data_IF_684481355318
#
_entry.id   IF_684481355318
#
_cell.length_a   1.000
_cell.length_b   1.000
_cell.length_c   1.000
_cell.angle_alpha   90.00
_cell.angle_beta   90.00
_cell.angle_gamma   90.00
#
_symmetry.space_group_name_H-M   'P 1'
#
loop_
_entity.id
_entity.type
_entity.pdbx_description
1 polymer ?
#
# COMPACT_ATOMS: atom_id res chain seq x y z
N UNK A 1 25.41 2.77 5.91
CA UNK A 1 24.40 2.67 4.52
C UNK A 1 23.18 1.97 5.41
N UNK A 2 23.36 1.16 6.10
CA UNK A 2 22.36 0.64 7.15
C UNK A 2 20.78 1.38 7.61
N UNK A 3 21.40 2.33 8.21
CA UNK A 3 20.65 3.74 8.56
C UNK A 3 19.46 4.18 7.58
N UNK A 4 20.44 4.58 6.50
CA UNK A 4 19.76 5.20 5.43
C UNK A 4 18.69 4.32 4.25
N UNK A 5 19.22 2.94 4.41
CA UNK A 5 18.02 2.26 4.04
C UNK A 5 16.73 2.20 5.05
N UNK A 6 17.15 2.23 6.18
CA UNK A 6 16.00 1.99 6.94
C UNK A 6 14.79 3.39 6.91
N UNK A 7 15.85 4.42 6.96
CA UNK A 7 15.20 6.11 6.62
C UNK A 7 14.07 5.53 5.39
N UNK A 8 14.83 5.31 4.12
CA UNK A 8 14.45 5.10 2.89
C UNK A 8 13.18 4.47 2.64
N UNK A 9 13.02 3.00 3.53
CA UNK A 9 11.75 2.15 3.70
C UNK A 9 11.13 2.84 4.20
N UNK A 10 11.09 3.85 5.44
CA UNK A 10 9.89 4.32 6.02
C UNK A 10 9.63 5.30 5.10
N UNK A 11 10.11 5.86 4.28
CA UNK A 11 9.91 6.81 3.58
C UNK A 11 8.87 6.73 2.48
N UNK A 12 9.07 5.52 1.79
CA UNK A 12 8.74 4.38 0.74
C UNK A 12 7.21 4.29 1.38
N UNK A 13 7.29 3.32 2.74
CA UNK A 13 5.94 2.79 3.24
C UNK A 13 4.75 3.88 3.79
N UNK A 14 5.36 5.26 4.41
CA UNK A 14 4.70 6.28 4.42
C UNK A 14 3.88 7.03 3.25
N UNK A 15 4.50 6.73 1.86
CA UNK A 15 3.97 7.40 1.47
C UNK A 15 3.19 6.73 0.42
N UNK A 16 3.57 5.38 0.44
CA UNK A 16 2.61 4.34 -0.15
C UNK A 16 1.27 4.15 0.73
N UNK A 17 1.29 3.70 1.96
CA UNK A 17 0.80 3.95 2.84
C UNK A 17 -0.65 4.84 2.35
N UNK A 18 -0.28 6.68 2.48
CA UNK A 18 -1.02 8.08 2.34
C UNK A 18 -1.77 7.66 0.78
N UNK A 19 -1.20 7.48 -0.32
CA UNK A 19 -1.31 6.91 -1.66
C UNK A 19 -2.56 5.55 -1.84
N UNK A 20 -2.27 5.05 -1.18
CA UNK A 20 -3.21 3.62 -0.59
C UNK A 20 -4.86 3.73 -0.22
N UNK A 21 -4.05 4.41 0.73
CA UNK A 21 -5.76 5.36 1.91
C UNK A 21 -6.64 6.38 0.84
N UNK A 22 -5.66 7.18 0.31
CA UNK A 22 -6.61 7.84 -0.68
C UNK A 22 -7.04 7.02 -1.65
N UNK A 23 -6.61 6.54 -2.24
CA UNK A 23 -7.09 5.05 -3.39
C UNK A 23 -8.86 4.79 -3.16
N UNK A 24 -8.47 3.49 -1.92
CA UNK A 24 -9.82 3.18 -1.44
C UNK A 24 -10.31 4.30 -1.17
N UNK A 25 -10.40 5.63 -0.32
CA UNK A 25 -11.33 6.46 -0.53
C UNK A 25 -12.02 7.24 -1.47
N UNK A 26 -11.18 7.17 -2.96
CA UNK A 26 -11.67 7.81 -4.20
C UNK A 26 -12.29 6.78 -4.66
N UNK A 27 -12.08 5.51 -4.92
CA UNK A 27 -12.82 4.52 -5.60
C UNK A 27 -13.65 3.86 -4.79
N UNK A 28 -13.84 4.28 -3.75
CA UNK A 28 -14.22 2.53 -3.37
C UNK A 28 -15.19 3.45 -1.90
N UNK A 29 -15.05 4.77 -1.34
CA UNK A 29 -15.73 5.72 -0.70
C UNK A 29 -15.37 4.86 0.91
N UNK A 30 -14.20 4.17 0.68
CA UNK A 30 -13.57 3.35 1.79
C UNK A 30 -12.66 4.03 2.71
N UNK A 31 -12.92 3.94 3.77
CA UNK A 31 -11.79 3.99 5.08
C UNK A 31 -11.24 2.63 5.28
N UNK A 32 -9.63 2.82 4.74
CA UNK A 32 -8.90 1.75 5.31
C UNK A 32 -7.77 1.50 5.97
N UNK A 33 -7.41 0.32 6.91
CA UNK A 33 -6.00 0.67 7.56
C UNK A 33 -5.28 -0.57 6.64
N UNK A 34 -3.45 -0.42 6.43
CA UNK A 34 -2.66 -1.03 6.30
C UNK A 34 -1.84 -1.20 7.43
N UNK A 35 -2.00 -2.72 7.32
CA UNK A 35 -1.30 -3.40 9.33
C UNK A 35 0.38 -4.25 8.87
N UNK A 36 0.67 -4.22 7.10
CA UNK A 36 1.44 -5.08 6.78
C UNK A 36 1.76 -4.23 5.74
N UNK A 37 3.74 -4.30 5.16
CA UNK A 37 4.47 -3.92 3.91
C UNK A 37 5.07 -4.96 3.29
N UNK A 38 5.77 -4.93 2.26
CA UNK A 38 6.82 -5.45 1.58
C UNK A 38 7.06 -4.33 0.62
N UNK A 39 8.61 -4.43 0.55
CA UNK A 39 9.58 -3.61 -0.32
C UNK A 39 9.81 -4.52 -1.13
N UNK A 40 10.28 -4.25 -2.18
CA UNK A 40 11.18 -4.81 -3.57
C UNK A 40 11.84 -4.16 -3.62
N UNK A 41 12.99 -4.19 -3.74
CA UNK A 41 14.31 -3.62 -4.33
C UNK A 41 14.00 -3.30 -5.59
N UNK A 42 14.59 -2.03 -6.01
CA UNK A 42 14.90 -1.48 -6.80
C UNK A 42 16.02 -2.08 -7.89
N UNK A 43 16.83 -3.63 -7.82
CA UNK A 43 17.36 -4.11 -8.82
C UNK A 43 16.71 -5.29 -9.30
N UNK A 44 15.10 -5.36 -8.27
CA UNK A 44 14.37 -6.46 -8.95
C UNK A 44 13.02 -5.69 -9.46
N UNK A 45 12.46 -4.85 -8.43
CA UNK A 45 11.16 -4.45 -9.19
C UNK A 45 10.64 -3.24 -8.63
N UNK A 46 11.68 -2.12 -8.12
CA UNK A 46 11.11 -1.30 -7.34
C UNK A 46 9.44 -0.82 -6.90
N UNK A 47 9.11 -2.15 -6.23
CA UNK A 47 7.94 -2.35 -6.02
C UNK A 47 7.73 -1.83 -4.39
N UNK A 48 6.21 -1.66 -4.20
CA UNK A 48 5.76 -1.74 -2.41
C UNK A 48 4.76 -2.55 -2.64
N UNK A 49 4.18 -3.36 -1.31
CA UNK A 49 3.11 -3.60 -1.61
C UNK A 49 2.86 -3.59 0.16
N UNK A 50 0.80 -3.06 0.34
CA UNK A 50 0.19 -3.12 1.31
C UNK A 50 -0.77 -3.98 1.61
N UNK A 51 -0.61 -4.82 2.40
CA UNK A 51 -1.75 -5.49 3.13
C UNK A 51 -2.82 -4.65 4.25
N UNK A 52 -4.03 -4.83 4.19
CA UNK A 52 -4.75 -3.92 5.43
C UNK A 52 -6.02 -4.85 5.21
N UNK A 53 -7.06 -3.89 5.64
CA UNK A 53 -8.41 -4.38 5.58
C UNK A 53 -9.56 -2.81 6.29
N UNK A 54 -10.75 -2.99 5.84
CA UNK A 54 -11.74 -1.75 5.62
C UNK A 54 -11.56 -1.70 7.34
N UNK A 55 -11.43 -0.23 7.73
CA UNK A 55 -11.67 -0.13 9.05
C UNK A 55 -12.72 -0.39 9.60
N UNK A 56 -12.48 -0.80 10.98
CA UNK A 56 -13.89 -1.71 11.74
C UNK A 56 -14.39 -2.46 10.98
N UNK A 57 -13.62 -3.24 10.04
CA UNK A 57 -14.21 -5.24 9.42
C UNK A 57 -12.88 -5.75 9.21
N UNK A 58 -12.55 -6.24 10.32
CA UNK A 58 -11.36 -6.96 10.05
C UNK A 58 -11.00 -8.12 9.24
N UNK A 59 -12.09 -8.55 8.60
CA UNK A 59 -12.13 -9.77 8.21
C UNK A 59 -12.29 -9.29 6.38
N UNK A 60 -12.84 -8.14 6.20
CA UNK A 60 -13.26 -7.20 4.95
C UNK A 60 -11.53 -7.29 4.21
N UNK A 61 -10.62 -7.42 3.95
CA UNK A 61 -9.28 -7.37 3.35
C UNK A 61 -9.19 -7.17 2.63
N UNK A 62 -8.07 -6.05 2.12
CA UNK A 62 -7.73 -5.51 0.95
C UNK A 62 -5.79 -5.10 0.97
N UNK A 63 -5.83 -4.76 -0.28
CA UNK A 63 -4.36 -4.66 -0.71
C UNK A 63 -3.84 -4.15 -2.01
N UNK A 64 -2.69 -3.31 -1.86
CA UNK A 64 -2.45 -2.54 -2.77
C UNK A 64 -0.51 -2.81 -3.36
N UNK A 65 -0.80 -2.44 -4.43
CA UNK A 65 0.88 -2.46 -5.09
C UNK A 65 1.05 -1.45 -5.85
N UNK A 66 2.09 -0.67 -5.64
CA UNK A 66 2.58 0.27 -6.52
C UNK A 66 4.02 0.13 -6.62
N UNK A 67 4.72 0.82 -7.89
CA UNK A 67 5.77 1.49 -8.00
C UNK A 67 6.30 2.54 -7.24
N UNK A 68 7.69 2.44 -5.86
CA UNK A 68 7.34 2.89 -4.85
C UNK A 68 8.36 4.31 -5.68
N UNK A 69 8.70 4.40 -6.59
CA UNK A 69 9.34 5.14 -7.42
C UNK A 69 8.69 6.78 -8.03
N UNK A 70 7.21 6.36 -8.55
CA UNK A 70 6.19 6.91 -9.12
C UNK A 70 5.12 6.85 -8.20
N UNK A 71 4.54 5.78 -7.46
CA UNK A 71 3.39 5.79 -6.65
C UNK A 71 2.49 5.48 -8.21
N UNK A 72 2.62 4.89 -8.64
CA UNK A 72 1.46 4.52 -9.61
C UNK A 72 1.58 3.28 -9.54
N UNK A 73 0.13 2.88 -9.45
CA UNK A 73 -0.70 1.31 -8.79
C UNK A 73 -0.83 0.63 -9.80
N UNK A 74 -0.09 -0.81 -9.31
CA UNK A 74 -0.01 -1.83 -10.26
C UNK A 74 -0.86 -3.11 -10.53
N UNK A 75 -1.76 -3.19 -9.24
CA UNK A 75 -2.67 -4.16 -8.57
C UNK A 75 -3.05 -3.94 -7.35
N UNK A 76 -4.20 -4.35 -6.87
CA UNK A 76 -5.22 -4.28 -6.12
C UNK A 76 -5.98 -5.08 -5.49
N UNK A 77 -6.28 -5.50 -4.60
CA UNK A 77 -8.24 -6.56 -4.28
C UNK A 77 -9.10 -5.07 -3.70
N UNK A 78 -9.72 -5.04 -4.68
CA UNK A 78 -11.08 -4.21 -4.02
C UNK A 78 -11.84 -4.81 -2.46
N UNK A 79 -12.24 -3.94 -1.50
CA UNK A 79 -13.13 -4.25 -0.54
C UNK A 79 -14.44 -5.49 -0.80
N UNK A 80 -14.84 -5.88 0.10
CA UNK A 80 -15.90 -6.88 -0.22
C UNK A 80 -17.24 -6.25 -0.35
N UNK A 81 -17.42 -6.65 -1.40
CA UNK A 81 -19.03 -5.57 -2.66
C UNK A 81 -18.87 -4.99 -3.25
N UNK A 82 -17.61 -4.84 -3.92
CA UNK A 82 -17.26 -4.38 -5.26
C UNK A 82 -16.31 -4.92 -6.31
N UNK A 83 -16.57 -4.99 -7.53
CA UNK A 83 -16.31 -6.12 -8.60
C UNK A 83 -15.35 -5.12 -9.27
#
# INVERSE_FOLDING_TARGET
MLNAEIALDKAIVKQATQVGVDYYHEQYDTDVVFTSHKIIPSNIASAVFLDGHVKGEKDNLISISMDYRTYEIKGYMPPEGYE
#
